data_IF_420310519594
#
_entry.id   IF_420310519594
#
_cell.length_a   1.000
_cell.length_b   1.000
_cell.length_c   1.000
_cell.angle_alpha   90.00
_cell.angle_beta   90.00
_cell.angle_gamma   90.00
#
_symmetry.space_group_name_H-M   'P 1'
#
loop_
_entity.id
_entity.type
_entity.pdbx_description
1 polymer ?
#
# COMPACT_ATOMS: atom_id res chain seq x y z
N UNK A 1 -39.19 27.32 -38.36
CA UNK A 1 -37.21 27.37 -39.03
C UNK A 1 -36.63 26.29 -38.04
N UNK A 2 -36.79 24.94 -39.73
CA UNK A 2 -36.11 23.70 -38.87
C UNK A 2 -34.68 23.68 -39.39
N UNK A 3 -33.35 23.35 -38.35
CA UNK A 3 -32.55 23.12 -37.92
C UNK A 3 -31.80 22.06 -38.43
N UNK A 4 -31.58 21.76 -39.58
CA UNK A 4 -31.20 20.99 -40.41
C UNK A 4 -29.86 20.27 -39.54
N UNK A 5 -29.90 18.87 -38.86
CA UNK A 5 -28.49 18.73 -38.32
C UNK A 5 -27.77 17.64 -39.49
N UNK A 6 -26.76 18.43 -40.02
CA UNK A 6 -25.56 18.23 -40.57
C UNK A 6 -24.44 17.22 -40.29
N UNK A 7 -24.73 15.53 -40.57
CA UNK A 7 -24.11 14.42 -40.48
C UNK A 7 -22.47 14.96 -39.69
N UNK A 8 -22.12 14.34 -38.64
CA UNK A 8 -20.65 14.32 -37.87
C UNK A 8 -19.81 13.77 -39.15
N UNK A 9 -18.63 14.44 -39.63
CA UNK A 9 -17.77 13.78 -40.45
C UNK A 9 -17.05 12.82 -39.81
N UNK A 10 -17.27 11.35 -40.08
CA UNK A 10 -16.21 10.75 -39.71
C UNK A 10 -14.83 10.96 -40.09
N UNK A 11 -14.32 11.19 -38.58
CA UNK A 11 -12.65 11.28 -38.83
C UNK A 11 -12.09 10.02 -38.80
N UNK A 12 -11.64 9.81 -40.40
CA UNK A 12 -10.13 8.89 -40.81
C UNK A 12 -9.60 8.59 -39.36
N UNK A 13 -9.89 7.13 -39.36
CA UNK A 13 -8.60 6.44 -38.44
C UNK A 13 -7.74 5.95 -38.16
N UNK A 14 -7.32 6.76 -39.33
CA UNK A 14 -5.48 6.60 -39.44
C UNK A 14 -4.85 7.97 -39.09
N UNK A 15 -3.64 7.61 -37.79
CA UNK A 15 -2.36 7.97 -37.99
C UNK A 15 -2.54 9.41 -37.04
N UNK A 16 -3.38 9.14 -36.32
CA UNK A 16 -2.63 10.07 -34.48
C UNK A 16 -1.52 9.48 -34.79
N UNK A 17 -0.57 10.63 -34.66
CA UNK A 17 0.96 10.17 -34.09
C UNK A 17 0.92 9.86 -33.09
N UNK A 18 1.16 8.62 -32.64
CA UNK A 18 1.69 8.21 -31.03
C UNK A 18 2.67 9.20 -30.78
N UNK A 19 2.18 9.22 -29.34
CA UNK A 19 3.33 10.23 -29.10
C UNK A 19 4.91 10.03 -28.69
N UNK A 20 5.95 10.15 -29.16
CA UNK A 20 7.12 9.65 -29.31
C UNK A 20 7.87 8.84 -27.86
N UNK A 21 7.20 9.79 -26.57
CA UNK A 21 7.29 9.67 -25.35
C UNK A 21 6.78 7.85 -25.05
N UNK A 22 5.95 8.06 -25.49
CA UNK A 22 5.04 6.65 -25.33
C UNK A 22 5.51 5.41 -26.09
N UNK A 23 5.81 5.91 -27.22
CA UNK A 23 6.57 4.86 -27.84
C UNK A 23 7.61 4.54 -27.37
N UNK A 24 8.60 5.14 -27.01
CA UNK A 24 10.01 5.21 -25.94
C UNK A 24 9.92 4.27 -24.91
N UNK A 25 8.99 4.40 -23.99
CA UNK A 25 8.87 3.88 -23.01
C UNK A 25 8.19 2.70 -23.01
N UNK A 26 7.63 2.27 -24.17
CA UNK A 26 7.01 0.80 -24.18
C UNK A 26 7.99 0.28 -24.57
N UNK A 27 9.39 0.67 -25.38
CA UNK A 27 10.45 0.04 -26.57
C UNK A 27 11.21 -0.25 -25.19
N UNK A 28 11.20 0.87 -24.09
CA UNK A 28 12.00 0.25 -22.83
C UNK A 28 11.48 -0.95 -21.92
N UNK A 29 10.32 -0.95 -21.67
CA UNK A 29 9.87 -1.87 -21.08
C UNK A 29 10.12 -3.60 -22.12
N UNK A 30 9.69 -3.02 -22.76
CA UNK A 30 9.66 -4.65 -24.02
C UNK A 30 11.16 -5.32 -23.78
N UNK A 31 12.47 -4.44 -24.32
CA UNK A 31 13.85 -4.64 -24.24
C UNK A 31 14.55 -4.90 -22.57
N UNK A 32 13.92 -4.45 -21.53
CA UNK A 32 13.97 -4.89 -20.15
C UNK A 32 13.16 -6.41 -20.30
N UNK A 33 12.46 -6.47 -20.32
CA UNK A 33 11.64 -7.72 -20.07
C UNK A 33 12.45 -9.03 -21.34
N UNK A 34 13.02 -8.95 -22.24
CA UNK A 34 13.94 -9.26 -23.32
C UNK A 34 15.10 -9.57 -22.65
N UNK A 35 15.94 -8.63 -22.20
CA UNK A 35 17.17 -8.68 -22.07
C UNK A 35 17.50 -9.16 -20.03
N UNK A 36 16.29 -9.33 -19.30
CA UNK A 36 16.39 -9.51 -18.28
C UNK A 36 15.42 -10.90 -17.73
N UNK A 37 15.59 -11.55 -16.93
CA UNK A 37 14.71 -12.82 -15.98
C UNK A 37 13.35 -12.27 -15.68
N UNK A 38 13.04 -10.78 -15.62
CA UNK A 38 12.38 -10.39 -14.71
C UNK A 38 10.72 -10.63 -15.93
N UNK A 39 10.68 -11.32 -16.87
CA UNK A 39 9.64 -11.51 -17.89
C UNK A 39 9.02 -13.12 -17.43
N UNK A 40 9.79 -13.93 -16.77
CA UNK A 40 9.35 -15.18 -15.84
C UNK A 40 8.91 -14.91 -14.66
N UNK A 41 8.90 -13.78 -13.70
CA UNK A 41 8.84 -13.32 -12.73
C UNK A 41 7.42 -12.55 -12.54
N UNK A 42 7.17 -11.92 -13.90
CA UNK A 42 6.04 -11.28 -13.77
C UNK A 42 4.01 -12.25 -13.40
N UNK A 43 3.49 -11.12 -13.03
CA UNK A 43 1.96 -11.75 -12.66
C UNK A 43 1.34 -12.04 -13.33
N UNK A 44 0.40 -12.51 -13.25
CA UNK A 44 -1.06 -12.48 -13.99
C UNK A 44 -1.53 -11.23 -14.59
N UNK A 45 -1.34 -10.16 -13.83
CA UNK A 45 -1.92 -8.89 -13.54
C UNK A 45 -1.10 -8.28 -14.44
N UNK A 46 0.24 -8.25 -14.38
CA UNK A 46 1.22 -7.29 -15.25
C UNK A 46 1.35 -8.29 -16.54
N UNK A 47 1.45 -9.87 -17.03
CA UNK A 47 0.91 -10.28 -18.34
C UNK A 47 -0.07 -9.12 -18.88
N UNK A 48 -1.30 -9.56 -18.20
CA UNK A 48 -2.20 -8.71 -18.89
C UNK A 48 -2.29 -7.62 -19.64
N UNK A 49 -1.61 -6.76 -18.42
CA UNK A 49 -1.69 -5.44 -18.88
C UNK A 49 -0.30 -5.17 -19.60
N UNK A 50 0.33 -6.32 -20.07
CA UNK A 50 1.72 -6.20 -20.94
C UNK A 50 1.38 -6.34 -22.47
N UNK A 51 -0.25 -7.26 -22.22
CA UNK A 51 -0.63 -7.69 -23.64
C UNK A 51 -1.40 -7.02 -24.42
N UNK A 52 -1.67 -5.62 -23.52
CA UNK A 52 -2.33 -4.40 -23.85
C UNK A 52 -1.90 -3.87 -25.07
N UNK A 53 -2.73 -3.09 -26.13
CA UNK A 53 -2.07 -2.24 -27.10
C UNK A 53 -1.17 -1.41 -26.74
N UNK A 54 -0.45 -0.72 -27.54
CA UNK A 54 0.44 0.51 -27.02
C UNK A 54 -0.61 2.15 -26.85
N UNK A 55 -0.13 2.71 -25.61
CA UNK A 55 -1.09 3.47 -25.45
C UNK A 55 -2.49 3.34 -24.82
N UNK A 56 -3.12 2.01 -24.48
CA UNK A 56 -4.11 1.49 -23.82
C UNK A 56 -3.34 1.05 -22.19
N UNK A 57 -2.16 1.13 -22.06
CA UNK A 57 -1.90 0.86 -20.66
C UNK A 57 -2.66 2.50 -19.67
N UNK A 58 -3.54 2.11 -19.38
CA UNK A 58 -4.68 3.39 -18.21
C UNK A 58 -3.96 3.08 -17.05
N UNK A 59 -4.20 4.21 -15.99
CA UNK A 59 -3.77 4.09 -14.81
C UNK A 59 -4.99 2.92 -14.28
N UNK A 60 -5.08 1.89 -15.01
CA UNK A 60 -6.04 0.70 -14.74
C UNK A 60 -5.98 0.80 -13.01
N UNK A 61 -6.58 0.33 -12.17
CA UNK A 61 -6.89 0.09 -10.93
C UNK A 61 -6.13 -1.19 -10.82
N UNK A 62 -5.56 -1.96 -11.70
CA UNK A 62 -5.24 -3.11 -12.08
C UNK A 62 -3.56 -3.30 -11.45
N UNK A 63 -2.62 -1.80 -11.77
CA UNK A 63 -1.25 -1.69 -12.14
C UNK A 63 -1.33 -0.50 -11.42
N UNK A 64 -2.12 -0.43 -10.17
CA UNK A 64 -1.71 0.68 -9.18
C UNK A 64 -0.25 0.88 -8.73
N UNK A 65 0.62 1.71 -8.50
CA UNK A 65 2.08 1.66 -8.22
C UNK A 65 1.87 1.40 -6.70
N UNK A 66 2.61 0.33 -6.31
CA UNK A 66 2.68 -0.11 -4.86
C UNK A 66 4.35 0.58 -4.38
N UNK A 67 4.24 1.68 -4.44
CA UNK A 67 5.82 2.03 -3.78
C UNK A 67 5.68 1.82 -2.71
N UNK A 68 5.06 1.92 -1.51
CA UNK A 68 5.20 1.77 -0.98
C UNK A 68 5.72 0.52 -0.52
N UNK A 69 5.43 -0.59 -0.90
CA UNK A 69 5.77 -2.07 -0.82
C UNK A 69 6.95 -2.45 -1.54
N UNK A 70 7.29 -1.24 -2.94
CA UNK A 70 8.56 -1.66 -3.41
C UNK A 70 9.77 -0.58 -2.21
N UNK A 71 9.46 0.20 -1.49
CA UNK A 71 10.00 0.78 -0.39
C UNK A 71 10.56 -0.19 0.53
N UNK A 72 9.74 -1.17 0.79
CA UNK A 72 9.36 -1.90 1.94
C UNK A 72 10.65 -3.26 1.45
N UNK A 73 10.88 -3.53 0.51
CA UNK A 73 11.24 -4.46 -0.17
C UNK A 73 13.09 -3.96 -0.38
N UNK A 74 13.14 -2.96 -0.90
CA UNK A 74 14.20 -2.46 -0.76
C UNK A 74 15.06 -2.53 0.50
N UNK A 75 14.63 -2.02 1.62
CA UNK A 75 14.47 -2.24 2.90
C UNK A 75 15.44 -3.64 2.95
N UNK A 76 14.61 -4.39 2.87
CA UNK A 76 14.50 -5.90 3.44
C UNK A 76 16.15 -6.29 2.86
N UNK A 77 16.28 -6.26 1.75
CA UNK A 77 17.30 -6.00 0.87
C UNK A 77 18.72 -5.24 1.72
N UNK A 78 18.45 -4.53 2.35
CA UNK A 78 19.39 -3.23 3.16
C UNK A 78 19.78 -2.36 2.25
N UNK A 79 19.17 -1.82 0.74
CA UNK A 79 19.14 -0.91 -0.25
C UNK A 79 19.15 0.74 0.89
N UNK A 80 17.66 0.47 1.50
CA UNK A 80 17.07 1.67 1.98
C UNK A 80 17.50 1.65 3.51
N UNK A 81 17.85 2.34 4.16
CA UNK A 81 18.36 2.39 5.85
C UNK A 81 17.27 1.84 6.67
N UNK A 82 15.98 2.56 6.41
CA UNK A 82 14.83 2.75 7.25
C UNK A 82 13.59 2.87 6.51
N UNK A 83 12.41 2.35 7.26
CA UNK A 83 11.06 2.49 6.51
C UNK A 83 10.49 3.87 7.41
N UNK A 84 10.23 4.86 6.17
CA UNK A 84 9.44 5.99 7.37
C UNK A 84 8.53 5.95 8.04
N UNK A 85 7.72 7.18 8.38
CA UNK A 85 6.70 6.50 9.43
C UNK A 85 5.80 6.98 8.60
N UNK A 86 4.30 5.85 8.77
CA UNK A 86 3.19 5.34 8.35
C UNK A 86 2.54 6.55 7.74
N UNK A 87 2.73 8.20 8.59
CA UNK A 87 2.31 8.88 7.86
C UNK A 87 3.18 9.94 7.17
N UNK A 88 4.32 9.46 6.29
CA UNK A 88 5.12 10.00 5.23
C UNK A 88 5.29 8.77 4.41
N UNK A 89 4.92 8.87 3.21
CA UNK A 89 5.04 7.66 2.11
C UNK A 89 6.71 8.00 1.68
N UNK A 90 7.52 6.70 0.87
CA UNK A 90 8.75 6.54 0.51
C UNK A 90 8.69 8.07 -0.07
N UNK A 91 9.75 8.52 -0.23
CA UNK A 91 10.32 9.73 -1.54
C UNK A 91 10.80 9.08 -2.68
N UNK A 92 9.90 8.86 -3.79
CA UNK A 92 10.33 8.41 -4.89
C UNK A 92 11.99 8.85 -5.65
N UNK A 93 12.33 9.26 -4.97
CA UNK A 93 13.60 10.41 -5.61
C UNK A 93 14.80 9.19 -4.83
N UNK A 94 14.12 9.16 -3.60
CA UNK A 94 15.37 8.26 -2.59
C UNK A 94 15.37 6.61 -3.28
N UNK A 95 13.82 6.39 -3.63
CA UNK A 95 13.74 4.56 -4.50
C UNK A 95 14.33 4.53 -5.38
N UNK A 96 14.54 6.27 -6.20
CA UNK A 96 15.55 5.48 -7.67
C UNK A 96 16.88 5.78 -7.55
N UNK A 97 17.36 6.74 -6.40
CA UNK A 97 18.63 7.13 -6.34
C UNK A 97 19.26 5.55 -5.44
N UNK A 98 18.08 4.69 -4.75
CA UNK A 98 18.79 3.78 -4.12
C UNK A 98 18.57 2.65 -5.17
N UNK A 99 17.65 2.34 -5.80
CA UNK A 99 18.49 1.44 -7.12
C UNK A 99 18.84 1.93 -7.79
N UNK A 100 18.76 2.77 -8.53
CA UNK A 100 19.80 3.51 -9.65
C UNK A 100 19.28 3.21 -11.25
N UNK A 101 17.72 2.48 -11.10
CA UNK A 101 17.00 2.60 -12.22
C UNK A 101 16.54 3.49 -12.98
N UNK A 102 16.57 4.04 -13.98
CA UNK A 102 16.08 5.10 -15.12
C UNK A 102 15.00 4.43 -15.61
N UNK A 103 13.59 4.96 -15.56
CA UNK A 103 12.64 3.76 -16.38
C UNK A 103 12.87 3.66 -18.16
N UNK A 104 13.60 5.26 -18.27
CA UNK A 104 13.95 5.13 -19.85
C UNK A 104 15.02 4.33 -20.71
N UNK A 105 15.77 3.89 -19.48
CA UNK A 105 17.03 3.26 -20.06
C UNK A 105 17.10 1.73 -18.98
N UNK A 106 16.69 0.78 -20.20
CA UNK A 106 16.60 -0.71 -19.51
C UNK A 106 18.04 -1.04 -18.74
N UNK A 107 19.25 -0.67 -19.79
CA UNK A 107 20.39 -0.78 -18.85
C UNK A 107 20.51 -0.53 -17.41
N UNK A 108 19.70 0.27 -17.14
CA UNK A 108 19.97 0.52 -15.57
C UNK A 108 19.20 -0.86 -14.55
N UNK A 109 17.94 -1.43 -15.17
CA UNK A 109 17.67 -2.22 -14.59
C UNK A 109 18.59 -3.66 -14.75
N UNK A 110 18.88 -3.55 -15.77
CA UNK A 110 20.32 -5.14 -16.19
C UNK A 110 21.18 -4.60 -15.26
N UNK A 111 21.70 -3.85 -15.18
CA UNK A 111 22.76 -3.45 -13.95
C UNK A 111 22.56 -3.51 -12.48
N UNK A 112 21.18 -3.22 -12.10
CA UNK A 112 20.45 -3.50 -10.87
C UNK A 112 20.50 -5.18 -10.41
N UNK A 113 20.05 -5.75 -11.36
CA UNK A 113 19.78 -7.22 -11.20
C UNK A 113 21.17 -7.64 -11.30
N UNK A 114 21.86 -7.78 -12.45
CA UNK A 114 23.66 -8.16 -12.26
C UNK A 114 24.35 -8.15 -10.57
N UNK A 115 23.64 -6.50 -10.38
CA UNK A 115 24.46 -6.24 -9.12
C UNK A 115 24.16 -7.65 -7.75
N UNK A 116 22.82 -8.12 -7.73
CA UNK A 116 22.76 -9.04 -6.73
C UNK A 116 23.51 -10.26 -7.22
N UNK A 117 23.02 -10.71 -8.85
CA UNK A 117 23.91 -12.03 -9.26
C UNK A 117 25.41 -11.93 -8.83
N UNK A 118 26.20 -11.30 -8.95
CA UNK A 118 27.49 -10.72 -8.86
C UNK A 118 28.18 -12.03 -7.99
N UNK A 119 27.33 -12.38 -6.37
CA UNK A 119 27.49 -13.20 -5.91
C UNK A 119 28.75 -12.21 -4.98
N UNK A 120 29.11 -10.83 -5.20
CA UNK A 120 30.39 -10.57 -4.70
C UNK A 120 29.47 -9.23 -3.49
N UNK A 121 27.85 -9.23 -3.46
CA UNK A 121 27.50 -8.26 -2.88
C UNK A 121 27.08 -8.65 -1.49
N UNK A 122 27.76 -8.02 -0.48
CA UNK A 122 27.37 -8.27 1.06
C UNK A 122 26.37 -7.73 1.43
N UNK A 123 25.37 -7.46 0.65
CA UNK A 123 24.15 -7.22 0.73
C UNK A 123 23.21 -7.46 2.17
N UNK A 124 23.80 -7.18 3.27
CA UNK A 124 23.37 -7.87 4.54
C UNK A 124 21.62 -7.38 4.52
N UNK A 125 21.23 -8.46 4.62
CA UNK A 125 19.43 -8.56 4.52
C UNK A 125 19.34 -7.90 5.97
N UNK A 126 18.37 -7.24 6.12
CA UNK A 126 17.67 -6.74 7.86
C UNK A 126 17.64 -7.87 8.72
N UNK A 127 18.07 -7.86 9.71
CA UNK A 127 17.99 -8.89 10.83
C UNK A 127 16.70 -9.30 11.04
N UNK A 128 16.34 -10.44 11.53
CA UNK A 128 15.46 -11.08 11.55
C UNK A 128 14.64 -10.05 12.96
N UNK A 129 15.25 -10.18 14.24
CA UNK A 129 14.44 -9.19 14.71
C UNK A 129 13.90 -7.34 14.42
N UNK A 130 14.94 -6.99 13.61
CA UNK A 130 15.02 -5.70 12.81
C UNK A 130 13.22 -5.93 11.87
N UNK A 131 13.18 -7.42 11.31
CA UNK A 131 12.24 -7.29 10.67
C UNK A 131 10.92 -7.51 11.30
N UNK A 132 11.12 -8.36 12.61
CA UNK A 132 10.21 -9.01 13.12
C UNK A 132 9.39 -7.22 13.65
N UNK A 133 9.97 -6.49 14.34
CA UNK A 133 9.71 -5.33 14.59
C UNK A 133 8.65 -4.14 13.50
N UNK A 134 9.38 -4.59 12.45
CA UNK A 134 8.73 -3.60 11.24
C UNK A 134 7.33 -4.43 10.69
N UNK A 135 7.54 -5.69 10.74
CA UNK A 135 6.28 -6.35 10.81
C UNK A 135 5.20 -5.76 11.87
N UNK A 136 5.55 -5.57 13.14
CA UNK A 136 4.60 -5.58 14.66
C UNK A 136 4.32 -4.14 14.19
N UNK A 137 5.09 -3.34 13.55
CA UNK A 137 4.62 -1.83 13.94
C UNK A 137 3.57 -1.66 12.42
N UNK A 138 3.89 -2.03 11.50
CA UNK A 138 3.33 -2.61 10.03
C UNK A 138 1.67 -2.89 10.93
N UNK A 139 1.53 -3.89 11.58
CA UNK A 139 0.32 -4.37 11.98
C UNK A 139 -0.60 -3.56 13.01
N UNK A 140 0.09 -3.09 13.50
CA UNK A 140 -0.48 -1.79 14.79
C UNK A 140 -0.94 -1.32 14.11
N UNK A 141 -0.31 -0.43 12.92
CA UNK A 141 -1.07 0.46 12.51
C UNK A 141 -2.04 -0.07 11.49
N UNK A 142 -2.22 -0.93 10.45
CA UNK A 142 -3.20 -1.81 10.01
C UNK A 142 -4.28 -1.68 10.90
N UNK A 143 -4.09 -2.29 12.05
CA UNK A 143 -5.22 -2.40 13.02
C UNK A 143 -6.02 -1.16 13.36
N UNK A 144 -5.29 -0.40 13.38
CA UNK A 144 -6.00 1.40 14.02
C UNK A 144 -6.31 1.89 12.59
N UNK A 145 -6.07 1.81 11.23
CA UNK A 145 -7.07 1.87 10.30
C UNK A 145 -8.54 1.33 10.06
N UNK A 146 -7.91 0.42 10.75
CA UNK A 146 -9.43 -0.87 10.55
C UNK A 146 -10.44 -0.54 11.72
N UNK A 147 -9.55 -0.44 13.13
CA UNK A 147 -10.74 0.29 14.09
C UNK A 147 -11.55 1.80 13.63
N UNK A 148 -10.95 2.52 12.56
CA UNK A 148 -11.27 3.57 12.34
C UNK A 148 -12.82 3.72 11.87
N UNK A 149 -12.89 2.42 10.60
CA UNK A 149 -14.47 1.88 10.26
C UNK A 149 -15.68 1.63 11.36
N UNK A 150 -14.85 0.92 12.62
CA UNK A 150 -15.84 0.60 13.91
C UNK A 150 -15.93 2.27 14.69
N UNK A 151 -15.21 3.16 14.43
CA UNK A 151 -15.35 4.81 14.93
C UNK A 151 -16.28 5.03 14.46
N UNK A 152 -16.13 5.03 12.96
CA UNK A 152 -17.15 5.55 11.96
C UNK A 152 -18.47 5.13 12.35
N UNK A 153 -18.34 3.96 12.10
CA UNK A 153 -19.98 3.13 12.64
C UNK A 153 -20.16 3.59 13.54
N UNK A 154 -19.82 3.74 14.89
CA UNK A 154 -20.11 4.36 16.40
C UNK A 154 -20.51 5.53 15.94
N UNK A 155 -19.74 6.80 15.40
CA UNK A 155 -20.02 7.88 15.64
C UNK A 155 -21.19 8.12 14.70
N UNK A 156 -21.73 7.47 14.04
CA UNK A 156 -23.06 7.43 12.68
C UNK A 156 -24.14 6.96 13.72
N UNK A 157 -24.08 5.79 14.58
CA UNK A 157 -25.52 5.08 15.62
C UNK A 157 -25.70 6.10 16.65
N UNK A 158 -24.81 7.02 16.97
CA UNK A 158 -24.79 8.16 17.87
C UNK A 158 -25.55 9.50 17.60
N UNK A 159 -26.33 9.55 16.28
CA UNK A 159 -27.02 10.18 15.69
C UNK A 159 -28.44 10.29 15.54
N UNK A 160 -29.31 11.14 16.43
CA UNK A 160 -30.60 10.81 15.74
C UNK A 160 -31.12 10.38 14.25
N UNK A 161 -32.01 9.76 14.21
CA UNK A 161 -33.00 9.64 12.43
C UNK A 161 -33.92 8.03 12.75
N UNK A 162 -34.48 8.09 11.56
CA UNK A 162 -35.41 7.24 11.31
C UNK A 162 -34.52 5.88 10.88
N UNK A 163 -33.15 6.50 10.39
CA UNK A 163 -32.42 5.79 9.44
C UNK A 163 -31.45 4.92 10.45
N UNK A 164 -30.74 5.69 11.51
CA UNK A 164 -30.48 5.46 12.30
C UNK A 164 -31.10 4.15 13.66
N UNK A 165 -31.66 4.37 13.47
CA UNK A 165 -32.93 3.22 14.12
C UNK A 165 -33.13 2.27 13.59
N UNK A 166 -33.48 2.22 12.52
CA UNK A 166 -33.05 0.63 11.44
C UNK A 166 -31.89 0.02 11.28
N UNK A 167 -30.66 0.94 11.09
CA UNK A 167 -29.75 0.56 11.34
C UNK A 167 -29.16 -0.21 13.03
N UNK A 168 -29.54 0.50 13.65
CA UNK A 168 -29.16 0.14 15.27
C UNK A 168 -29.79 -1.83 15.17
N UNK A 169 -31.30 -1.76 14.80
CA UNK A 169 -31.82 -3.03 14.89
C UNK A 169 -31.21 -4.45 13.77
N UNK A 170 -30.41 -3.60 13.28
CA UNK A 170 -29.66 -4.74 12.20
C UNK A 170 -28.52 -4.83 12.63
N UNK A 171 -27.67 -4.39 13.49
CA UNK A 171 -26.59 -4.72 14.38
C UNK A 171 -26.82 -5.86 14.97
N UNK A 172 -25.77 -6.85 15.20
CA UNK A 172 -26.20 -8.03 16.09
C UNK A 172 -25.29 -7.46 16.93
N UNK A 173 -26.12 -7.98 18.23
CA UNK A 173 -25.69 -7.79 20.02
C UNK A 173 -23.97 -7.68 20.06
N UNK A 174 -23.38 -9.03 19.45
CA UNK A 174 -22.00 -8.50 19.76
C UNK A 174 -21.01 -7.71 19.60
N UNK A 175 -21.48 -7.13 17.78
CA UNK A 175 -20.85 -6.01 17.56
C UNK A 175 -21.17 -4.81 18.65
N UNK A 176 -22.24 -4.39 18.73
CA UNK A 176 -22.76 -3.23 19.57
C UNK A 176 -21.92 -3.40 20.99
N UNK A 177 -21.81 -4.84 21.73
CA UNK A 177 -20.69 -4.78 22.94
C UNK A 177 -19.47 -4.28 22.92
N UNK A 178 -19.08 -4.91 21.42
CA UNK A 178 -17.66 -4.31 20.70
C UNK A 178 -17.37 -2.62 20.53
N UNK A 179 -18.57 -2.17 20.43
CA UNK A 179 -18.63 -1.08 19.95
C UNK A 179 -18.37 -0.11 21.44
N UNK A 180 -19.03 -0.42 22.32
CA UNK A 180 -18.82 0.14 23.66
C UNK A 180 -17.89 -0.11 24.30
N UNK A 181 -16.86 -0.81 24.41
CA UNK A 181 -15.60 -1.48 24.73
C UNK A 181 -14.47 -0.60 24.07
N UNK A 182 -14.88 -0.31 22.57
CA UNK A 182 -13.98 0.08 21.22
C UNK A 182 -12.92 1.53 21.84
N UNK A 183 -13.72 2.29 22.91
CA UNK A 183 -12.66 3.51 23.33
C UNK A 183 -11.42 3.02 24.11
N UNK A 184 -11.63 2.08 25.28
CA UNK A 184 -10.32 1.60 26.17
C UNK A 184 -10.19 0.35 24.77
N UNK A 185 -10.55 0.09 24.68
CA UNK A 185 -9.36 -1.10 23.52
C UNK A 185 -8.53 -0.03 22.87
N UNK A 186 -8.35 1.08 22.17
CA UNK A 186 -7.98 2.15 21.48
C UNK A 186 -6.67 2.49 22.08
N UNK A 187 -7.53 3.15 23.53
CA UNK A 187 -6.38 3.60 24.59
C UNK A 187 -5.88 2.41 25.11
N UNK A 188 -6.11 1.77 25.43
CA UNK A 188 -4.78 0.43 25.90
C UNK A 188 -4.16 -0.16 24.71
N UNK A 189 -4.25 -0.01 23.30
CA UNK A 189 -4.02 -0.46 21.97
C UNK A 189 -2.60 0.76 21.89
N UNK A 190 -2.89 2.12 22.19
CA UNK A 190 -2.07 2.92 22.15
C UNK A 190 -1.11 3.05 23.11
N UNK A 191 -1.83 3.01 24.40
CA UNK A 191 -0.42 3.17 25.09
C UNK A 191 0.77 2.18 25.13
N UNK A 192 0.36 0.43 24.53
CA UNK A 192 1.03 -0.36 24.55
C UNK A 192 1.99 -0.44 23.18
N UNK A 193 1.20 0.30 22.40
CA UNK A 193 1.79 0.50 20.77
C UNK A 193 3.65 1.04 21.37
N UNK A 194 3.05 2.24 21.99
CA UNK A 194 3.76 3.10 22.32
C UNK A 194 4.87 2.63 23.47
N UNK A 195 4.61 2.19 24.04
CA UNK A 195 5.47 1.20 25.51
C UNK A 195 6.82 0.79 24.54
N UNK A 196 5.87 -0.46 22.87
CA UNK A 196 6.39 -1.54 22.59
C UNK A 196 7.43 -0.61 21.08
N UNK A 197 7.81 0.82 21.30
CA UNK A 197 7.83 1.05 20.23
C UNK A 197 7.83 1.17 18.74
N UNK A 198 6.83 0.60 18.77
CA UNK A 198 5.53 0.57 17.39
C UNK A 198 5.09 2.10 16.48
N UNK A 199 4.64 3.15 18.07
CA UNK A 199 4.33 4.24 17.34
C UNK A 199 5.07 5.01 18.02
N UNK A 200 5.51 6.41 17.45
CA UNK A 200 5.96 7.41 18.11
C UNK A 200 5.46 8.35 19.13
N UNK A 201 4.31 8.62 18.97
CA UNK A 201 3.89 9.34 20.41
C UNK A 201 2.14 8.61 19.98
N UNK A 202 1.60 9.15 21.73
CA UNK A 202 0.14 8.72 22.00
C UNK A 202 -0.02 10.11 22.06
N UNK A 203 -1.34 10.28 21.43
CA UNK A 203 -1.58 11.61 21.69
C UNK A 203 -3.32 11.20 22.52
N UNK A 204 -4.05 12.06 23.23
CA UNK A 204 -5.47 11.77 23.54
C UNK A 204 -6.08 10.07 23.43
N UNK A 205 -5.05 9.47 24.10
CA UNK A 205 -5.17 7.98 24.11
C UNK A 205 -4.98 7.39 23.02
N UNK A 206 -5.00 7.79 21.58
CA UNK A 206 -4.64 7.11 20.31
C UNK A 206 -3.25 7.34 19.57
N UNK A 207 -3.24 7.00 18.81
CA UNK A 207 -1.97 6.46 17.50
C UNK A 207 -1.74 8.03 16.93
N UNK A 208 -0.70 9.15 17.37
CA UNK A 208 0.32 10.09 17.04
C UNK A 208 0.00 10.14 15.56
N UNK A 209 0.10 11.05 14.92
CA UNK A 209 0.67 11.36 13.43
C UNK A 209 1.25 12.80 13.69
N UNK A 210 2.41 13.12 13.72
CA UNK A 210 2.98 14.26 14.43
C UNK A 210 2.26 14.54 15.51
N UNK A 211 1.51 16.15 15.67
CA UNK A 211 0.86 16.42 16.85
C UNK A 211 -0.84 16.21 16.83
N UNK A 212 -1.86 15.48 16.00
CA UNK A 212 -2.96 15.31 15.53
C UNK A 212 -3.12 13.45 15.99
N UNK A 213 -4.22 13.09 16.94
CA UNK A 213 -4.57 11.55 17.31
C UNK A 213 -5.33 11.33 15.56
N UNK A 214 -5.05 9.54 15.51
CA UNK A 214 -5.47 9.12 14.12
C UNK A 214 -6.65 9.73 14.18
N UNK A 215 -7.75 9.51 15.24
CA UNK A 215 -9.10 10.02 14.76
C UNK A 215 -9.37 11.02 14.46
N UNK A 216 -9.41 12.18 14.37
CA UNK A 216 -8.88 13.71 14.37
C UNK A 216 -8.15 13.93 12.57
N UNK A 217 -7.89 13.18 12.18
CA UNK A 217 -7.14 12.98 10.94
C UNK A 217 -8.46 13.76 9.86
N UNK A 218 -7.74 14.29 8.54
CA UNK A 218 -8.71 14.68 7.39
C UNK A 218 -8.88 13.46 6.92
N UNK A 219 -9.81 12.89 5.90
CA UNK A 219 -10.59 11.64 5.21
C UNK A 219 -9.26 11.57 4.16
N UNK A 220 -8.60 12.58 3.47
CA UNK A 220 -7.49 11.94 3.15
C UNK A 220 -6.22 11.60 3.55
N UNK A 221 -5.84 11.88 4.97
CA UNK A 221 -4.94 11.88 5.66
C UNK A 221 -5.04 9.87 6.15
N UNK A 222 -6.55 10.32 6.56
CA UNK A 222 -7.08 8.67 6.84
C UNK A 222 -6.49 7.87 6.11
N UNK A 223 -7.17 8.11 5.13
CA UNK A 223 -6.91 6.95 3.13
C UNK A 223 -5.63 6.87 3.01
N UNK A 224 -4.54 7.97 3.34
CA UNK A 224 -3.44 8.06 3.02
C UNK A 224 -2.09 6.82 4.14
N UNK A 225 -2.63 7.49 5.19
CA UNK A 225 -2.08 6.50 6.29
C UNK A 225 -2.56 4.90 6.68
N UNK A 226 -3.97 4.90 5.93
CA UNK A 226 -4.61 3.26 5.97
C UNK A 226 -3.62 2.79 4.83
N UNK A 227 -3.43 3.27 3.64
CA UNK A 227 -2.93 2.28 2.01
C UNK A 227 -1.14 2.05 2.69
N UNK A 228 -0.81 3.40 3.37
CA UNK A 228 0.85 2.99 3.81
C UNK A 228 0.48 2.04 4.54
N UNK A 229 -0.12 1.96 5.42
CA UNK A 229 0.01 0.64 6.69
C UNK A 229 -0.45 -0.51 5.87
N UNK A 230 -1.65 -0.50 4.88
CA UNK A 230 -1.88 -1.88 4.50
C UNK A 230 -0.79 -2.28 3.00
N UNK A 231 0.06 -1.19 1.76
CA UNK A 231 1.01 -1.99 1.30
C UNK A 231 2.23 -2.36 2.15
N UNK A 232 2.92 -1.65 3.23
CA UNK A 232 3.98 -2.13 3.95
C UNK A 232 3.67 -3.40 4.47
N UNK A 233 2.72 -3.52 5.25
CA UNK A 233 2.00 -4.98 5.96
C UNK A 233 2.16 -6.30 4.65
N UNK A 234 1.33 -5.53 3.52
CA UNK A 234 1.45 -6.64 2.21
C UNK A 234 2.86 -7.45 2.20
N UNK A 235 3.72 -5.89 2.20
CA UNK A 235 4.83 -6.55 1.39
C UNK A 235 5.77 -7.22 1.94
N UNK A 236 5.77 -6.88 3.74
CA UNK A 236 6.60 -7.56 4.95
C UNK A 236 5.42 -9.21 5.22
N UNK A 237 4.30 -9.14 4.64
CA UNK A 237 3.80 -10.70 4.92
C UNK A 237 3.81 -11.47 3.90
N UNK A 238 4.31 -11.01 2.64
CA UNK A 238 4.58 -11.68 1.38
C UNK A 238 6.17 -12.43 1.98
N UNK A 239 6.75 -11.37 2.02
CA UNK A 239 8.36 -12.17 2.72
C UNK A 239 8.38 -12.86 3.81
N UNK A 240 7.06 -12.42 4.65
CA UNK A 240 7.27 -13.70 5.95
C UNK A 240 6.41 -15.15 4.88
N UNK A 241 5.48 -14.83 4.35
CA UNK A 241 5.32 -16.33 3.54
C UNK A 241 3.85 -16.45 3.93
N UNK A 242 2.93 -15.43 4.24
CA UNK A 242 1.76 -15.62 4.68
C UNK A 242 0.62 -15.42 3.83
N UNK A 243 1.09 -14.83 2.59
CA UNK A 243 0.08 -14.38 1.71
C UNK A 243 1.22 -14.22 0.41
N UNK A 244 0.09 -14.39 -0.47
CA UNK A 244 0.91 -14.44 -2.02
C UNK A 244 1.20 -12.75 -2.20
N UNK A 245 2.13 -12.31 -3.61
CA UNK A 245 1.83 -11.08 -4.00
C UNK A 245 0.99 -10.70 -4.85
N UNK A 246 0.21 -11.60 -5.33
CA UNK A 246 -0.92 -11.10 -6.44
C UNK A 246 -2.32 -11.15 -5.47
N UNK A 247 -2.59 -9.99 -4.68
CA UNK A 247 -4.06 -10.44 -3.94
C UNK A 247 -4.31 -8.94 -4.47
N UNK A 248 -5.68 -8.53 -4.49
CA UNK A 248 -6.32 -7.62 -4.69
C UNK A 248 -6.79 -6.56 -3.55
N UNK A 249 -6.44 -5.09 -3.82
CA UNK A 249 -6.71 -4.28 -3.00
C UNK A 249 -7.80 -4.13 -1.92
N UNK A 250 -8.86 -4.87 -2.58
CA UNK A 250 -10.09 -5.26 -1.75
C UNK A 250 -9.27 -6.31 -0.97
N UNK A 251 -8.74 -7.16 -0.62
CA UNK A 251 -8.27 -8.47 0.57
C UNK A 251 -7.69 -7.64 1.51
N UNK A 252 -8.39 -8.51 2.18
CA UNK A 252 -7.92 -7.81 3.77
C UNK A 252 -6.29 -8.61 3.66
N UNK A 253 -5.23 -7.87 4.47
CA UNK A 253 -4.01 -8.37 4.64
C UNK A 253 -3.76 -8.89 5.65
N UNK A 254 -3.52 -9.93 5.86
CA UNK A 254 -3.53 -10.91 7.00
C UNK A 254 -2.48 -10.53 8.02
N UNK A 255 -2.64 -10.97 9.33
CA UNK A 255 -1.60 -10.36 10.22
C UNK A 255 -0.62 -11.50 10.19
N UNK A 256 0.46 -11.76 10.65
CA UNK A 256 1.88 -12.06 10.25
C UNK A 256 1.63 -12.94 11.60
N UNK A 257 1.51 -12.29 12.61
CA UNK A 257 1.00 -12.65 14.20
C UNK A 257 -0.09 -12.48 14.22
N UNK A 258 -0.30 -13.94 15.10
CA UNK A 258 -1.66 -15.07 14.82
C UNK A 258 -2.69 -13.96 16.33
N UNK A 259 -2.36 -13.91 17.04
CA UNK A 259 -2.71 -12.97 17.99
C UNK A 259 -3.04 -11.21 17.75
N UNK A 260 -1.87 -10.62 16.46
CA UNK A 260 -1.69 -9.34 16.47
C UNK A 260 -0.28 -8.77 17.45
N UNK A 261 0.44 -7.96 16.77
CA UNK A 261 1.29 -7.42 17.50
C UNK A 261 0.73 -6.30 18.46
N UNK A 262 -0.62 -6.04 18.89
CA UNK A 262 -0.83 -5.53 19.93
C UNK A 262 -1.35 -6.47 20.85
N UNK A 263 -1.45 -7.28 20.85
CA UNK A 263 -1.97 -8.02 21.71
C UNK A 263 -1.24 -9.52 22.17
N UNK A 264 -0.03 -9.44 21.83
CA UNK A 264 0.95 -10.78 21.77
C UNK A 264 1.74 -10.84 23.58
N UNK A 265 1.32 -11.46 24.29
CA UNK A 265 2.19 -11.39 25.75
C UNK A 265 3.42 -11.17 25.63
N UNK A 266 3.82 -10.51 26.89
CA UNK A 266 5.80 -10.33 26.59
C UNK A 266 5.80 -11.79 27.08
N UNK A 267 6.74 -12.23 27.02
CA UNK A 267 7.59 -13.11 27.85
C UNK A 267 8.68 -12.59 28.85
#
# INVERSE_FOLDING_TARGET
MARTFAPDKQTDPQSEKLDPRVQQSYEAVSRTLEETPIGKLLTNQERTALSLPLGAWSTSPQIEPRWESFGTLLWSLGIVSHIPDYHSPYPREILFKATGIIPAHPSTVINFTQHFDSHTTTTTLVPPDSFMHEVNRAEAWYWRSKAQVLVDLQTFLKRDGPDVEQAKKKIPQALQKSLQTLPTALSQASLRAHQDGLIPSRIKDDFGVGDVPYAELGHHDLGLVASIAQDRLAALGWLAGVREWDVGKDEEVPFVNPLGSLWTPKE
#
